data_IF_100027008766
#
_entry.id   IF_100027008766
#
_cell.length_a   1.000
_cell.length_b   1.000
_cell.length_c   1.000
_cell.angle_alpha   90.00
_cell.angle_beta   90.00
_cell.angle_gamma   90.00
#
_symmetry.space_group_name_H-M   'P 1'
#
loop_
_entity.id
_entity.type
_entity.pdbx_description
1 polymer ?
#
# COMPACT_ATOMS: atom_id res chain seq x y z
N UNK A 1 17.22 -14.82 10.10
CA UNK A 1 15.89 -13.82 9.20
C UNK A 1 15.58 -14.78 7.89
N UNK A 2 14.79 -15.91 8.27
CA UNK A 2 14.26 -16.48 6.80
C UNK A 2 12.91 -16.67 6.82
N UNK A 3 12.01 -17.03 7.94
CA UNK A 3 10.62 -17.99 8.49
C UNK A 3 9.68 -16.86 8.00
N UNK A 4 9.77 -16.24 7.81
CA UNK A 4 8.28 -14.80 7.51
C UNK A 4 7.92 -15.19 6.31
N UNK A 5 8.97 -14.62 5.38
CA UNK A 5 9.33 -14.74 3.80
C UNK A 5 9.07 -16.06 3.16
N UNK A 6 9.05 -16.88 4.06
CA UNK A 6 8.62 -18.80 3.42
C UNK A 6 7.11 -18.96 3.79
N UNK A 7 6.39 -18.45 4.95
CA UNK A 7 5.11 -18.52 5.31
C UNK A 7 4.22 -18.14 4.14
N UNK A 8 4.28 -16.62 3.84
CA UNK A 8 3.84 -15.33 3.56
C UNK A 8 3.61 -16.06 1.66
N UNK A 9 4.82 -16.63 1.20
CA UNK A 9 4.93 -17.33 0.48
C UNK A 9 3.83 -18.57 -0.43
N UNK A 10 3.96 -19.08 0.42
CA UNK A 10 3.51 -20.57 0.99
C UNK A 10 1.61 -20.37 1.40
N UNK A 11 1.63 -19.39 1.73
CA UNK A 11 -0.15 -18.75 2.20
C UNK A 11 -0.75 -18.77 0.48
N UNK A 12 0.50 -17.46 0.28
CA UNK A 12 -0.01 -16.78 -1.65
C UNK A 12 -0.48 -18.50 -2.49
N UNK A 13 0.92 -19.10 -2.40
CA UNK A 13 0.87 -20.01 -3.39
C UNK A 13 -0.12 -21.03 -3.33
N UNK A 14 -0.99 -21.20 -2.02
CA UNK A 14 -2.15 -22.18 -2.01
C UNK A 14 -3.47 -21.55 -2.27
N UNK A 15 -3.34 -19.84 -1.40
CA UNK A 15 -4.69 -19.58 -2.40
C UNK A 15 -4.85 -19.31 -4.02
N UNK A 16 -3.74 -19.24 -4.55
CA UNK A 16 -3.21 -19.26 -6.23
C UNK A 16 -3.57 -20.46 -6.26
N UNK A 17 -3.26 -21.77 -5.99
CA UNK A 17 -3.66 -23.15 -6.40
C UNK A 17 -4.68 -23.95 -6.10
N UNK A 18 -5.61 -23.59 -4.97
CA UNK A 18 -6.64 -23.64 -4.76
C UNK A 18 -8.36 -22.81 -5.50
N UNK A 19 -7.91 -21.83 -6.06
CA UNK A 19 -8.70 -21.38 -6.63
C UNK A 19 -10.50 -21.77 -7.47
N UNK A 20 -11.13 -21.89 -6.79
CA UNK A 20 -12.41 -22.45 -7.21
C UNK A 20 -12.83 -23.00 -5.65
N UNK A 21 -12.27 -23.81 -4.62
CA UNK A 21 -12.29 -24.03 -3.19
C UNK A 21 -12.61 -22.32 -2.62
N UNK A 22 -11.56 -22.05 -2.81
CA UNK A 22 -11.52 -20.84 -1.82
C UNK A 22 -12.22 -19.49 -2.58
N UNK A 23 -12.68 -19.77 -3.59
CA UNK A 23 -13.22 -18.33 -4.45
C UNK A 23 -14.49 -17.43 -3.34
N UNK A 24 -15.58 -18.41 -2.82
CA UNK A 24 -16.14 -18.03 -2.03
C UNK A 24 -15.95 -17.61 -0.67
N UNK A 25 -14.79 -17.83 0.08
CA UNK A 25 -14.21 -17.75 0.71
C UNK A 25 -13.99 -16.22 1.41
N UNK A 26 -14.35 -15.58 2.63
CA UNK A 26 -13.99 -13.81 3.15
C UNK A 26 -12.60 -13.99 3.56
N UNK A 27 -11.67 -13.29 2.71
CA UNK A 27 -10.33 -13.46 3.24
C UNK A 27 -10.02 -12.06 3.64
N UNK A 28 -10.54 -10.86 3.42
CA UNK A 28 -10.47 -9.43 4.31
C UNK A 28 -11.52 -9.02 4.68
N UNK A 29 -11.93 -8.32 5.91
CA UNK A 29 -13.10 -7.17 5.88
C UNK A 29 -12.19 -6.61 6.95
N UNK A 30 -11.84 -5.08 6.16
CA UNK A 30 -11.88 -4.00 6.96
C UNK A 30 -12.03 -2.84 6.76
N UNK A 31 -13.49 -2.57 7.81
CA UNK A 31 -13.83 -1.03 7.42
C UNK A 31 -14.97 -1.51 6.34
N UNK A 32 -15.07 -0.40 5.53
CA UNK A 32 -15.99 -1.15 4.54
C UNK A 32 -15.32 -1.97 3.35
N UNK A 33 -14.28 -2.40 3.19
CA UNK A 33 -13.60 -2.62 2.09
C UNK A 33 -13.66 -4.44 2.38
N UNK A 34 -13.99 -5.80 1.80
CA UNK A 34 -14.23 -6.99 2.08
C UNK A 34 -13.86 -7.70 0.59
N UNK A 35 -13.18 -8.72 0.50
CA UNK A 35 -12.42 -9.36 -0.28
C UNK A 35 -12.58 -10.75 -0.27
N UNK A 36 -12.63 -11.32 -1.21
CA UNK A 36 -12.72 -13.13 -1.40
C UNK A 36 -11.40 -13.50 -1.75
N UNK A 37 -11.12 -15.06 -1.84
CA UNK A 37 -10.13 -15.43 -2.47
C UNK A 37 -10.74 -15.32 -4.41
N UNK A 38 -11.53 -15.01 -4.97
CA UNK A 38 -11.53 -14.89 -6.08
C UNK A 38 -11.03 -13.65 -6.44
N UNK A 39 -11.28 -12.48 -5.16
CA UNK A 39 -10.44 -11.15 -5.72
C UNK A 39 -8.37 -11.26 -5.47
N UNK A 40 -8.43 -12.22 -4.68
CA UNK A 40 -6.99 -12.73 -4.14
C UNK A 40 -6.37 -13.20 -5.24
N UNK A 41 -6.87 -14.00 -6.30
CA UNK A 41 -6.61 -14.73 -7.34
C UNK A 41 -6.70 -13.82 -8.26
N UNK A 42 -7.14 -12.66 -8.65
CA UNK A 42 -6.95 -11.75 -9.40
C UNK A 42 -5.85 -11.06 -9.23
N UNK A 43 -5.75 -10.33 -8.11
CA UNK A 43 -5.02 -9.16 -7.93
C UNK A 43 -3.78 -9.55 -7.66
N UNK A 44 -2.89 -10.76 -7.07
CA UNK A 44 -2.42 -11.62 -6.85
C UNK A 44 -1.12 -12.45 -7.19
N UNK A 45 -2.29 -12.95 -8.11
CA UNK A 45 -1.50 -13.52 -9.30
C UNK A 45 -0.63 -12.81 -10.22
N UNK A 46 0.94 -13.31 -10.48
CA UNK A 46 2.01 -12.49 -10.90
C UNK A 46 1.53 -12.49 -12.58
N UNK A 47 2.34 -10.82 -12.64
CA UNK A 47 1.89 -9.81 -14.00
C UNK A 47 0.43 -9.71 -14.21
N UNK A 48 -0.72 -9.74 -12.82
CA UNK A 48 -2.19 -9.46 -13.13
C UNK A 48 -1.54 -7.95 -12.55
N UNK A 49 -2.72 -7.03 -12.73
CA UNK A 49 -3.00 -5.33 -11.62
C UNK A 49 -3.92 -6.17 -10.95
N UNK A 50 -3.49 -5.43 -9.86
CA UNK A 50 -4.07 -5.33 -8.83
C UNK A 50 -4.95 -4.04 -8.88
N UNK A 51 -6.42 -4.68 -8.44
CA UNK A 51 -7.38 -3.13 -8.11
C UNK A 51 -7.06 -2.97 -6.91
N UNK A 52 -8.16 -1.88 -6.71
CA UNK A 52 -7.80 -0.39 -5.66
C UNK A 52 -8.44 -1.06 -4.44
N UNK A 53 -9.54 -1.94 -4.77
CA UNK A 53 -9.83 -3.34 -3.33
C UNK A 53 -8.67 -3.66 -2.19
N UNK A 54 -7.36 -3.53 -2.66
CA UNK A 54 -6.39 -3.90 -2.01
C UNK A 54 -5.38 -2.72 -1.29
N UNK A 55 -5.92 -1.41 -1.72
CA UNK A 55 -5.21 -0.72 -1.17
C UNK A 55 -5.73 0.56 -0.31
N UNK A 56 -7.15 0.77 0.06
CA UNK A 56 -7.90 1.10 0.81
C UNK A 56 -7.97 0.57 2.16
N UNK A 57 -7.73 -0.59 2.51
CA UNK A 57 -7.90 -1.45 3.61
C UNK A 57 -6.92 -1.91 3.99
N UNK A 58 -5.74 -1.41 3.12
CA UNK A 58 -4.59 -1.43 3.57
C UNK A 58 -3.92 0.21 4.31
N UNK A 59 -4.02 0.77 3.49
CA UNK A 59 -4.90 2.57 3.87
C UNK A 59 -5.19 2.37 5.46
N UNK A 60 -5.91 1.68 5.92
CA UNK A 60 -6.73 1.90 7.02
C UNK A 60 -6.21 1.09 7.97
N UNK A 61 -5.54 -0.11 8.15
CA UNK A 61 -4.64 -0.72 8.42
C UNK A 61 -3.14 0.67 9.16
N UNK A 62 -2.88 0.97 8.30
CA UNK A 62 -1.64 1.77 8.12
C UNK A 62 -1.94 2.64 9.35
N UNK A 63 -3.29 3.67 8.84
CA UNK A 63 -3.89 4.89 10.20
C UNK A 63 -3.89 4.40 11.24
N UNK A 64 -4.35 3.25 11.66
CA UNK A 64 -4.65 2.60 12.80
C UNK A 64 -3.22 2.28 13.49
N UNK A 65 -2.16 1.62 13.09
CA UNK A 65 -1.15 1.45 13.63
C UNK A 65 0.04 2.80 13.73
N UNK A 66 -0.30 3.80 12.77
CA UNK A 66 0.50 5.09 13.14
C UNK A 66 -0.07 5.64 14.22
N UNK A 67 -1.44 5.53 14.81
CA UNK A 67 -1.77 6.17 15.96
C UNK A 67 -1.14 5.29 17.19
N UNK A 68 -1.36 4.73 16.64
CA UNK A 68 -0.72 3.44 17.84
C UNK A 68 0.98 3.96 18.43
N UNK A 69 1.74 3.48 17.28
CA UNK A 69 3.40 3.38 17.11
C UNK A 69 4.08 4.60 16.84
N UNK A 70 3.15 5.84 16.01
CA UNK A 70 4.06 6.21 15.67
C UNK A 70 3.26 8.38 15.89
N UNK A 71 2.57 8.07 17.11
CA UNK A 71 1.86 9.68 17.29
C UNK A 71 2.37 10.46 17.62
N UNK A 72 4.02 10.64 17.54
CA UNK A 72 4.64 12.26 17.00
C UNK A 72 4.16 12.46 15.56
N UNK A 73 3.95 11.52 14.84
CA UNK A 73 3.79 11.96 13.16
C UNK A 73 2.66 11.26 12.97
N UNK A 74 1.95 10.83 13.64
CA UNK A 74 0.02 10.85 13.08
C UNK A 74 -0.11 12.25 13.40
N UNK A 75 -0.77 12.17 12.04
CA UNK A 75 -1.90 13.72 11.42
C UNK A 75 -0.72 14.21 10.72
N UNK A 76 0.97 13.78 10.78
CA UNK A 76 2.12 14.70 9.82
C UNK A 76 1.32 14.10 8.06
N UNK A 77 1.46 13.25 8.37
CA UNK A 77 0.65 12.32 6.87
C UNK A 77 -0.52 12.55 6.31
N UNK A 78 -0.79 12.52 4.93
CA UNK A 78 -1.86 12.78 4.72
C UNK A 78 -2.06 11.62 3.80
N UNK A 79 -2.71 10.63 3.71
CA UNK A 79 -3.46 9.61 3.60
C UNK A 79 -5.27 10.17 3.31
N UNK A 80 -5.57 11.01 1.86
CA UNK A 80 -7.18 10.92 1.77
C UNK A 80 -7.90 10.20 2.43
N UNK A 81 -8.60 9.85 2.99
CA UNK A 81 -9.66 10.09 3.81
C UNK A 81 -9.93 11.21 5.22
N UNK A 82 -9.32 12.44 5.31
CA UNK A 82 -9.68 13.50 5.91
C UNK A 82 -9.45 13.56 7.40
N UNK A 83 -8.08 14.41 7.87
CA UNK A 83 -8.07 15.99 8.22
C UNK A 83 -6.79 16.46 7.78
N UNK A 84 -6.38 17.47 7.72
CA UNK A 84 -5.00 17.72 7.52
C UNK A 84 -4.35 18.93 7.43
N UNK A 85 -3.36 19.86 7.32
CA UNK A 85 -2.38 20.75 7.16
C UNK A 85 -0.94 20.92 6.08
N UNK A 86 -1.28 20.91 5.04
CA UNK A 86 -0.49 20.70 3.80
C UNK A 86 0.73 21.77 3.80
N UNK A 87 2.02 21.51 3.58
CA UNK A 87 2.99 22.56 3.23
C UNK A 87 3.81 22.15 1.44
N UNK A 88 3.75 21.00 1.32
CA UNK A 88 4.15 20.33 0.28
C UNK A 88 3.32 19.13 -0.37
N UNK A 89 3.80 18.89 -1.77
CA UNK A 89 2.97 17.88 -2.54
C UNK A 89 4.35 17.37 -3.13
N UNK A 90 4.48 15.89 -2.52
CA UNK A 90 5.19 14.64 -3.06
C UNK A 90 4.86 14.03 -3.62
N UNK A 91 5.41 13.50 -4.83
CA UNK A 91 4.82 12.65 -5.94
C UNK A 91 6.11 11.09 -5.96
N UNK A 92 5.80 10.93 -5.85
CA UNK A 92 6.25 9.24 -5.66
C UNK A 92 5.48 7.52 -6.62
N UNK A 93 6.39 7.41 -7.66
CA UNK A 93 6.08 6.98 -8.19
C UNK A 93 7.48 5.12 -8.65
N UNK A 94 6.81 4.13 -8.65
CA UNK A 94 7.14 3.30 -9.16
C UNK A 94 7.98 3.31 -10.38
N UNK A 95 7.30 3.79 -11.62
CA UNK A 95 7.65 3.33 -13.21
C UNK A 95 9.30 4.10 -12.98
N UNK A 96 10.01 2.74 -14.06
CA UNK A 96 11.58 3.45 -14.16
C UNK A 96 11.09 4.16 -15.52
N UNK A 97 10.71 5.57 -15.71
CA UNK A 97 10.68 5.79 -16.62
C UNK A 97 12.25 5.97 -17.68
N UNK A 98 13.51 6.33 -17.29
CA UNK A 98 14.82 5.91 -17.97
C UNK A 98 14.91 4.55 -18.94
N UNK A 99 14.35 3.55 -17.99
CA UNK A 99 14.42 2.25 -18.62
C UNK A 99 13.29 1.98 -19.80
N UNK A 100 12.02 2.85 -19.84
CA UNK A 100 11.04 3.23 -20.57
C UNK A 100 11.19 3.65 -21.51
N UNK A 101 12.07 4.62 -21.64
CA UNK A 101 12.78 5.94 -23.00
C UNK A 101 11.92 6.84 -22.58
N UNK A 102 11.28 7.28 -21.83
CA UNK A 102 10.45 8.72 -21.77
C UNK A 102 11.17 9.33 -20.59
N UNK A 103 10.87 10.81 -20.87
CA UNK A 103 11.14 10.99 -18.93
C UNK A 103 9.88 11.24 -17.91
N UNK A 104 10.14 11.22 -16.93
CA UNK A 104 9.09 11.23 -15.87
C UNK A 104 7.74 12.01 -15.72
N UNK A 105 8.83 13.96 -16.46
CA UNK A 105 7.96 14.94 -16.76
C UNK A 105 6.42 14.65 -17.84
N UNK A 106 6.89 13.74 -18.68
CA UNK A 106 6.21 14.42 -19.58
C UNK A 106 5.12 13.27 -19.11
N UNK A 107 4.92 12.23 -18.27
CA UNK A 107 4.03 11.44 -17.63
C UNK A 107 3.14 12.60 -16.99
N UNK A 108 3.89 13.07 -15.95
CA UNK A 108 3.16 13.63 -14.74
C UNK A 108 3.04 14.74 -14.48
N UNK A 109 3.10 15.79 -15.11
CA UNK A 109 3.39 17.32 -14.95
C UNK A 109 2.13 17.61 -15.42
N UNK A 110 1.18 17.32 -16.38
CA UNK A 110 -0.35 18.33 -16.59
C UNK A 110 -1.43 17.02 -15.03
N UNK A 111 -1.29 16.09 -15.45
CA UNK A 111 -2.23 14.84 -14.00
C UNK A 111 -2.25 15.72 -12.96
N UNK A 112 -0.63 15.83 -12.35
CA UNK A 112 0.23 16.07 -10.87
C UNK A 112 -1.10 17.74 -10.44
N UNK A 113 -0.75 18.42 -11.61
CA UNK A 113 -1.05 20.04 -11.49
C UNK A 113 -2.71 19.78 -11.68
N UNK A 114 -3.51 19.16 -12.27
CA UNK A 114 -4.83 18.86 -12.25
C UNK A 114 -5.43 18.46 -10.76
N UNK A 115 -4.95 17.31 -10.07
CA UNK A 115 -4.95 16.66 -9.46
C UNK A 115 -4.42 17.70 -7.53
N UNK A 116 -3.50 18.28 -7.91
CA UNK A 116 -3.24 19.04 -6.70
C UNK A 116 -4.14 20.41 -6.50
N UNK A 117 -4.18 20.99 -7.92
CA UNK A 117 -5.21 22.25 -7.90
C UNK A 117 -7.06 21.74 -7.49
N UNK A 118 -7.78 20.52 -8.21
CA UNK A 118 -8.87 19.63 -8.02
C UNK A 118 -8.74 19.94 -5.91
N UNK A 119 -8.10 18.61 -5.62
CA UNK A 119 -8.17 18.85 -4.37
C UNK A 119 -8.09 19.88 -3.35
N UNK A 120 -6.87 21.28 -4.21
CA UNK A 120 -6.78 22.64 -3.16
C UNK A 120 -8.51 23.03 -3.56
N UNK A 121 -8.80 23.47 -4.31
CA UNK A 121 -10.34 23.54 -4.82
C UNK A 121 -11.37 22.96 -4.07
N UNK A 122 -11.77 21.33 -4.11
CA UNK A 122 -12.43 21.13 -2.99
C UNK A 122 -12.42 21.46 -1.93
N UNK A 123 -11.42 21.26 -1.61
CA UNK A 123 -10.85 22.12 0.01
C UNK A 123 -11.20 23.12 0.89
N UNK A 124 -11.29 24.29 -0.35
CA UNK A 124 -11.50 25.59 -0.05
C UNK A 124 -13.58 25.87 -0.09
N UNK A 125 -13.68 24.87 -1.12
CA UNK A 125 -14.87 25.02 -0.60
C UNK A 125 -15.92 24.13 0.07
N UNK A 126 -15.20 22.95 0.81
CA UNK A 126 -15.78 21.98 1.93
C UNK A 126 -15.66 22.71 3.25
N UNK A 127 -14.37 23.45 3.50
CA UNK A 127 -13.51 23.73 4.83
C UNK A 127 -12.76 25.17 4.38
N UNK A 128 -13.85 26.50 4.15
CA UNK A 128 -13.30 27.42 3.78
C UNK A 128 -12.10 27.91 4.90
N UNK A 129 -11.31 28.47 5.00
CA UNK A 129 -10.24 28.77 5.49
C UNK A 129 -9.22 28.32 6.90
N UNK A 130 -9.99 26.66 6.66
CA UNK A 130 -9.06 25.58 7.46
C UNK A 130 -7.46 25.01 6.86
N UNK A 131 -7.88 25.29 5.50
CA UNK A 131 -6.97 25.26 4.15
C UNK A 131 -6.12 26.13 3.46
N UNK A 132 -4.77 26.30 3.67
CA UNK A 132 -4.49 27.59 2.56
C UNK A 132 -4.47 26.73 0.96
N UNK A 133 -4.60 27.86 0.15
CA UNK A 133 -4.58 27.43 -1.08
C UNK A 133 -3.12 26.56 -1.51
N UNK A 134 -3.31 25.24 -2.11
CA UNK A 134 -1.86 24.89 -2.07
C UNK A 134 -2.15 24.26 -3.86
N UNK A 135 -3.56 25.01 -4.47
CA UNK A 135 -3.40 24.17 -6.29
C UNK A 135 -2.17 25.01 -7.01
N UNK A 136 -1.07 25.50 -6.67
CA UNK A 136 0.13 26.00 -7.30
C UNK A 136 1.64 25.76 -6.70
N UNK A 137 1.31 24.58 -5.26
CA UNK A 137 2.60 24.31 -4.63
C UNK A 137 3.30 23.78 -5.62
N UNK A 138 4.60 23.63 -5.48
CA UNK A 138 5.92 23.06 -5.99
C UNK A 138 5.12 21.18 -6.14
N UNK A 139 5.43 20.69 -6.87
CA UNK A 139 5.52 19.68 -7.09
C UNK A 139 7.11 18.71 -6.66
N UNK A 140 7.50 17.69 -5.78
CA UNK A 140 8.25 17.90 -5.71
C UNK A 140 8.16 15.93 -5.77
N UNK A 141 9.33 15.46 -7.25
CA UNK A 141 9.28 14.10 -7.52
C UNK A 141 10.44 14.14 -6.20
N UNK A 142 9.72 12.76 -5.69
CA UNK A 142 10.72 12.23 -4.63
C UNK A 142 11.24 11.48 -5.20
N UNK A 143 12.49 10.96 -5.20
CA UNK A 143 13.57 9.61 -5.46
C UNK A 143 13.07 8.06 -4.74
N UNK A 144 12.72 7.23 -5.28
CA UNK A 144 11.57 6.25 -4.62
C UNK A 144 12.52 4.67 -5.49
N UNK A 145 12.14 3.51 -4.53
CA UNK A 145 12.60 2.54 -5.32
C UNK A 145 11.96 2.27 -6.45
N UNK A 146 12.73 1.94 -7.60
CA UNK A 146 11.46 1.41 -9.23
C UNK A 146 11.22 0.36 -9.24
N UNK A 147 10.54 -0.48 -9.95
CA UNK A 147 9.48 -1.13 -9.99
C UNK A 147 10.50 -2.16 -11.44
N UNK A 148 10.48 -2.92 -11.80
CA UNK A 148 11.52 -4.09 -12.96
C UNK A 148 10.36 -3.18 -14.23
N UNK A 149 10.97 -3.41 -15.08
CA UNK A 149 10.33 -3.38 -16.60
C UNK A 149 9.53 -3.99 -16.92
N UNK A 150 7.77 -3.73 -16.96
CA UNK A 150 7.00 -4.35 -17.54
C UNK A 150 6.46 -5.21 -16.57
N UNK A 151 6.79 -4.94 -15.46
CA UNK A 151 6.39 -5.11 -13.88
C UNK A 151 4.70 -4.42 -13.74
N UNK A 152 4.13 -5.11 -13.47
CA UNK A 152 2.20 -4.89 -12.79
C UNK A 152 2.76 -4.88 -11.43
N UNK A 153 3.46 -4.01 -10.78
CA UNK A 153 3.62 -4.40 -8.97
C UNK A 153 3.33 -3.04 -8.32
N UNK A 154 2.88 -1.67 -9.26
CA UNK A 154 3.03 -0.40 -9.01
C UNK A 154 1.97 -0.33 -7.88
N UNK A 155 0.60 -0.94 -7.83
CA UNK A 155 0.00 -0.85 -6.36
C UNK A 155 0.74 -1.68 -5.44
N UNK A 156 2.08 -2.47 -5.23
CA UNK A 156 2.01 -3.37 -3.89
C UNK A 156 3.61 -1.94 -3.69
N UNK A 157 4.11 -1.45 -4.52
CA UNK A 157 5.39 -0.32 -4.53
C UNK A 157 4.60 0.87 -3.87
N UNK A 158 3.35 1.21 -4.22
CA UNK A 158 2.53 2.30 -3.55
C UNK A 158 2.27 2.01 -1.94
N UNK A 159 1.84 0.69 -1.36
CA UNK A 159 1.62 0.10 -0.29
C UNK A 159 2.65 0.25 0.76
N UNK A 160 4.19 -0.45 -0.02
CA UNK A 160 5.83 0.26 0.60
C UNK A 160 5.83 1.53 0.79
N UNK A 161 5.58 2.35 -0.40
CA UNK A 161 5.60 3.36 0.10
C UNK A 161 4.81 4.33 1.41
N UNK A 162 3.76 3.94 1.58
CA UNK A 162 2.94 4.35 2.03
C UNK A 162 3.14 4.08 3.47
N UNK A 163 3.85 2.64 4.02
CA UNK A 163 4.60 2.37 5.09
C UNK A 163 6.02 3.20 5.73
N UNK A 164 6.54 3.42 4.82
CA UNK A 164 8.06 3.68 4.59
C UNK A 164 7.80 5.27 4.74
N UNK A 165 7.16 5.98 3.60
CA UNK A 165 7.03 7.30 3.84
C UNK A 165 6.27 8.31 5.37
N UNK A 166 7.06 8.95 5.92
CA UNK A 166 6.90 9.60 7.33
C UNK A 166 6.26 11.12 7.11
N UNK A 167 6.17 11.18 6.27
CA UNK A 167 5.88 12.44 5.60
C UNK A 167 7.24 13.59 5.77
N UNK A 168 8.52 13.46 6.17
CA UNK A 168 9.62 13.92 5.81
C UNK A 168 10.11 14.81 4.53
N UNK A 169 10.94 15.33 4.35
CA UNK A 169 11.94 15.48 3.56
C UNK A 169 12.66 15.04 2.50
N UNK A 170 12.95 13.58 3.63
CA UNK A 170 14.00 13.10 2.82
C UNK A 170 13.63 12.04 1.58
N UNK A 171 14.39 11.08 1.19
CA UNK A 171 13.73 10.57 -0.40
C UNK A 171 13.70 9.22 0.64
N UNK A 172 12.63 8.42 0.11
CA UNK A 172 13.04 7.21 0.47
C UNK A 172 13.54 5.94 -0.66
N UNK A 173 14.18 6.29 -0.88
CA UNK A 173 15.21 5.72 -2.45
C UNK A 173 16.07 4.78 -2.03
N UNK A 174 16.44 4.49 -0.43
CA UNK A 174 17.32 3.21 0.20
C UNK A 174 16.00 2.41 0.64
N UNK A 175 14.59 2.65 0.67
CA UNK A 175 13.70 1.45 0.79
C UNK A 175 14.26 0.37 0.41
N UNK A 176 14.17 -0.98 0.54
CA UNK A 176 14.71 -2.30 0.24
C UNK A 176 13.35 -2.53 -0.33
N UNK A 177 12.68 -2.86 -1.50
CA UNK A 177 11.19 -3.82 -2.45
C UNK A 177 12.16 -4.70 -2.61
N UNK A 178 11.72 -5.89 -2.13
CA UNK A 178 11.98 -7.05 -2.83
C UNK A 178 11.57 -6.69 -4.33
N UNK A 179 12.60 -7.00 -5.34
CA UNK A 179 12.14 -6.67 -6.77
C UNK A 179 11.49 -8.09 -7.49
N UNK A 180 11.77 -9.45 -6.67
CA UNK A 180 10.31 -10.39 -7.36
C UNK A 180 9.04 -10.03 -6.97
N UNK A 181 8.66 -10.05 -7.84
CA UNK A 181 7.20 -9.74 -7.77
C UNK A 181 5.94 -10.74 -6.83
N UNK A 182 6.40 -11.80 -7.06
CA UNK A 182 6.37 -13.18 -5.87
C UNK A 182 6.21 -12.97 -4.52
N UNK A 183 7.54 -12.15 -3.88
CA UNK A 183 8.03 -11.89 -2.66
C UNK A 183 7.17 -10.85 -1.84
N UNK A 184 6.84 -9.84 -2.91
CA UNK A 184 6.66 -8.43 -2.52
C UNK A 184 4.80 -8.56 -2.32
N UNK A 185 4.15 -9.28 -3.31
CA UNK A 185 2.88 -9.33 -3.71
C UNK A 185 2.48 -10.30 -2.08
N UNK A 186 3.43 -11.57 -2.06
CA UNK A 186 3.18 -12.42 -0.83
C UNK A 186 2.93 -11.90 0.69
N UNK A 187 4.01 -10.59 0.77
CA UNK A 187 4.70 -9.77 2.16
C UNK A 187 3.48 -9.65 2.18
N UNK A 188 2.80 -8.74 1.27
CA UNK A 188 1.65 -7.73 1.14
C UNK A 188 0.10 -8.57 1.99
N UNK A 189 0.37 -9.46 1.00
CA UNK A 189 -1.00 -10.30 1.35
C UNK A 189 -1.30 -10.86 2.80
N UNK A 190 0.08 -11.31 3.15
CA UNK A 190 -0.13 -12.28 4.19
C UNK A 190 -0.33 -11.14 5.24
N UNK A 191 0.12 -10.00 4.96
CA UNK A 191 -0.19 -8.66 6.14
C UNK A 191 -1.16 -8.15 6.24
N UNK A 192 -1.90 -8.28 4.96
CA UNK A 192 -3.63 -8.06 5.12
C UNK A 192 -4.02 -8.69 5.71
N UNK A 193 -4.42 -10.59 5.64
CA UNK A 193 -5.07 -10.90 6.11
C UNK A 193 -4.50 -11.35 7.64
N UNK A 194 -3.33 -10.87 7.46
CA UNK A 194 -3.46 -11.68 9.30
C UNK A 194 -3.00 -10.30 10.34
N UNK A 195 -3.58 -9.18 9.67
CA UNK A 195 -3.42 -7.83 10.18
C UNK A 195 -4.36 -8.19 11.75
N UNK A 196 -4.38 -7.58 12.98
CA UNK A 196 -5.45 -7.51 14.00
C UNK A 196 -6.80 -7.11 13.55
N UNK A 197 -7.27 -5.87 12.57
CA UNK A 197 -7.27 -5.29 11.90
C UNK A 197 -8.31 -6.07 11.18
N UNK A 198 -8.25 -6.88 10.31
CA UNK A 198 -9.08 -8.02 9.60
C UNK A 198 -10.45 -8.64 10.72
N UNK A 199 -11.41 -8.04 10.02
CA UNK A 199 -12.54 -8.53 10.88
C UNK A 199 -13.04 -9.72 10.34
N UNK A 200 -12.64 -10.35 8.91
CA UNK A 200 -13.01 -11.78 8.47
C UNK A 200 -12.51 -12.85 9.12
N UNK A 201 -11.99 -12.93 10.47
CA UNK A 201 -11.67 -13.66 10.95
C UNK A 201 -12.54 -13.84 12.23
N UNK A 202 -12.27 -15.33 12.55
CA UNK A 202 -11.39 -16.50 12.16
C UNK A 202 -11.16 -16.33 10.93
N UNK A 203 -9.77 -16.72 10.21
CA UNK A 203 -9.96 -17.09 8.65
C UNK A 203 -10.48 -18.77 8.69
N UNK A 204 -10.36 -19.41 7.61
CA UNK A 204 -10.68 -20.51 7.35
C UNK A 204 -9.85 -21.33 7.64
N UNK A 205 -9.58 -22.77 8.58
CA UNK A 205 -8.27 -23.45 9.27
C UNK A 205 -7.09 -23.87 8.60
N UNK A 206 -7.51 -24.04 7.24
CA UNK A 206 -6.66 -24.47 6.30
C UNK A 206 -5.38 -23.19 5.76
N UNK A 207 -5.87 -22.11 6.29
CA UNK A 207 -5.21 -20.78 5.86
C UNK A 207 -4.76 -20.36 7.45
N UNK A 208 -5.68 -20.50 8.36
CA UNK A 208 -4.74 -20.06 9.91
C UNK A 208 -3.62 -20.97 10.20
N UNK A 209 -3.21 -21.71 9.63
CA UNK A 209 -1.61 -22.66 9.58
C UNK A 209 -0.38 -21.47 9.09
N UNK A 210 -0.97 -20.76 8.41
CA UNK A 210 0.25 -19.67 7.98
C UNK A 210 0.24 -18.53 8.69
N UNK A 211 -0.86 -17.90 9.55
CA UNK A 211 -0.23 -17.33 10.56
C UNK A 211 0.55 -17.47 11.11
N UNK A 212 1.04 -16.03 11.24
CA UNK A 212 2.92 -16.35 12.51
C UNK A 212 2.50 -17.03 13.67
N UNK A 213 3.49 -18.11 14.23
CA UNK A 213 3.20 -17.94 15.61
C UNK A 213 4.05 -16.93 16.13
N UNK A 214 3.27 -16.33 17.53
CA UNK A 214 3.63 -15.47 18.35
C UNK A 214 4.49 -16.36 19.09
N UNK A 215 5.75 -16.78 18.77
CA UNK A 215 6.33 -17.91 19.92
C UNK A 215 7.50 -16.59 20.04
N UNK A 216 7.23 -15.74 20.89
CA UNK A 216 8.47 -15.29 21.19
C UNK A 216 8.99 -16.02 21.85
N UNK A 217 10.74 -16.19 21.27
CA UNK A 217 11.53 -17.47 22.10
C UNK A 217 12.07 -16.61 23.77
N UNK A 218 11.55 -17.21 24.43
CA UNK A 218 12.25 -16.65 25.69
C UNK A 218 13.56 -16.01 25.67
N UNK A 219 14.20 -15.33 26.01
CA UNK A 219 15.75 -15.12 25.22
C UNK A 219 16.31 -15.82 26.75
N UNK A 220 17.23 -16.95 26.07
CA UNK A 220 18.03 -17.34 26.84
C UNK A 220 19.14 -16.83 27.32
#
# INVERSE_FOLDING_TARGET
>A
MPSDVSLSVQLRDFLLTNGGRMDSVKLLEIDSSVAYGYDVLKSFSNGNLTEGLFIDPFSSILFKEDMRNRPDTFGKRIFIPTSVSVTRVDIMDSNNYLLIGTLESDHHRALSKRIVKGLSDALQEVAPKSFCRFGGFRRNMMKCPKMQICSNDCAFYIVRFMEAYDGNRESIETLSIPTNSSLVRSSILHQLMFSEYNQAAPLHPDIEMFRQSDVVDPVA
#
